data_IF_730109771507
#
_entry.id   IF_730109771507
#
_cell.length_a   1.000
_cell.length_b   1.000
_cell.length_c   1.000
_cell.angle_alpha   90.00
_cell.angle_beta   90.00
_cell.angle_gamma   90.00
#
_symmetry.space_group_name_H-M   'P 1'
#
loop_
_entity.id
_entity.type
_entity.pdbx_description
1 polymer ?
#
# COMPACT_ATOMS: atom_id res chain seq x y z
N UNK A 1 12.14 -5.05 -8.59
CA UNK A 1 12.86 -4.84 -7.65
C UNK A 1 13.25 -5.79 -6.52
N UNK A 2 11.75 -6.62 -6.23
CA UNK A 2 12.08 -7.15 -4.96
C UNK A 2 12.28 -9.04 -5.95
N UNK A 3 12.53 -9.18 -6.92
CA UNK A 3 13.00 -10.58 -7.26
C UNK A 3 14.19 -9.84 -7.23
N UNK A 4 14.81 -8.87 -7.75
CA UNK A 4 16.47 -8.83 -7.62
C UNK A 4 17.24 -8.97 -6.45
N UNK A 5 16.20 -8.67 -5.22
CA UNK A 5 16.67 -8.28 -3.77
C UNK A 5 16.71 -10.04 -3.27
N UNK A 6 15.64 -10.59 -3.81
CA UNK A 6 15.40 -12.16 -3.24
C UNK A 6 16.95 -13.01 -3.62
N UNK A 7 17.25 -12.83 -4.88
CA UNK A 7 18.41 -13.56 -5.85
C UNK A 7 19.93 -12.86 -5.07
N UNK A 8 19.82 -11.39 -4.57
CA UNK A 8 21.00 -10.77 -3.87
C UNK A 8 21.11 -11.94 -2.91
N UNK A 9 20.06 -11.67 -2.18
CA UNK A 9 20.11 -12.25 -0.58
C UNK A 9 20.70 -13.92 -0.51
N UNK A 10 20.44 -14.55 -1.59
CA UNK A 10 20.04 -15.84 -1.83
C UNK A 10 21.43 -16.62 -3.54
N UNK A 11 22.43 -15.73 -3.11
CA UNK A 11 23.25 -16.23 -4.43
C UNK A 11 23.63 -17.65 -4.61
N UNK A 12 23.42 -18.48 -4.05
CA UNK A 12 23.77 -20.04 -3.71
C UNK A 12 22.60 -20.63 -4.02
N UNK A 13 21.29 -20.20 -3.96
CA UNK A 13 19.73 -21.31 -4.35
C UNK A 13 19.56 -20.36 -5.52
N UNK A 14 19.18 -22.10 -6.11
CA UNK A 14 18.04 -21.58 -7.33
C UNK A 14 17.10 -20.53 -7.43
N UNK A 15 16.91 -20.04 -8.51
CA UNK A 15 16.01 -19.40 -8.66
C UNK A 15 13.85 -19.78 -8.32
N UNK A 16 14.21 -20.92 -8.43
CA UNK A 16 12.94 -21.81 -8.26
C UNK A 16 12.63 -22.11 -6.57
N UNK A 17 14.17 -21.86 -5.75
CA UNK A 17 13.71 -22.04 -4.12
C UNK A 17 13.62 -20.63 -3.64
N UNK A 18 14.15 -19.17 -4.62
CA UNK A 18 13.90 -18.22 -4.01
C UNK A 18 12.17 -17.88 -4.57
N UNK A 19 11.90 -18.11 -5.75
CA UNK A 19 10.84 -18.20 -5.53
C UNK A 19 9.46 -18.64 -4.66
N UNK A 20 9.73 -19.70 -4.41
CA UNK A 20 9.02 -21.02 -3.24
C UNK A 20 8.97 -20.02 -2.49
N UNK A 21 10.28 -19.25 -1.74
CA UNK A 21 10.33 -19.23 -0.16
C UNK A 21 9.62 -17.92 -0.13
N UNK A 22 9.41 -17.03 -1.32
CA UNK A 22 8.90 -15.46 -1.13
C UNK A 22 7.76 -15.50 -1.83
N UNK A 23 7.60 -16.21 -2.62
CA UNK A 23 5.75 -15.74 -3.66
C UNK A 23 5.05 -17.13 -3.67
N UNK A 24 4.56 -16.90 -3.02
CA UNK A 24 3.01 -17.54 -2.73
C UNK A 24 2.13 -17.10 -3.13
N UNK A 25 0.92 -18.56 -3.44
CA UNK A 25 -0.38 -17.96 -3.99
C UNK A 25 -0.93 -17.74 -2.43
N UNK A 26 -2.40 -16.75 -2.79
CA UNK A 26 -2.90 -16.68 -1.50
C UNK A 26 -4.46 -16.13 -2.35
N UNK A 27 -5.71 -16.93 -1.78
CA UNK A 27 -6.66 -16.81 -2.54
C UNK A 27 -6.55 -17.14 -3.92
N UNK A 28 -7.31 -16.02 -4.64
CA UNK A 28 -7.39 -15.94 -5.95
C UNK A 28 -6.19 -15.13 -6.80
N UNK A 29 -4.68 -14.61 -5.54
CA UNK A 29 -3.88 -13.97 -6.46
C UNK A 29 -2.71 -15.05 -6.35
N UNK A 30 -1.73 -15.22 -7.23
CA UNK A 30 -0.51 -15.76 -7.23
C UNK A 30 0.25 -14.63 -7.47
N UNK A 31 1.94 -15.37 -7.14
CA UNK A 31 2.78 -14.34 -6.92
C UNK A 31 3.15 -13.06 -5.88
N UNK A 32 2.17 -13.41 -5.10
CA UNK A 32 2.26 -12.80 -3.87
C UNK A 32 3.64 -12.96 -2.77
N UNK A 33 4.41 -11.79 -2.59
CA UNK A 33 5.72 -11.87 -1.88
C UNK A 33 5.16 -11.91 -0.51
N UNK A 34 5.09 -13.00 0.16
CA UNK A 34 5.40 -13.35 1.74
C UNK A 34 6.59 -13.73 2.38
N UNK A 35 6.68 -14.15 3.55
CA UNK A 35 7.79 -14.86 4.29
C UNK A 35 6.98 -15.68 5.22
N UNK A 36 5.94 -15.73 4.95
CA UNK A 36 4.88 -16.67 5.98
C UNK A 36 3.82 -16.08 7.02
N UNK A 37 4.72 -15.59 7.39
CA UNK A 37 4.49 -14.62 8.72
C UNK A 37 4.06 -13.00 8.42
N UNK A 38 4.78 -12.26 7.35
CA UNK A 38 4.45 -10.94 6.77
C UNK A 38 3.99 -11.12 5.67
N UNK A 39 3.05 -10.57 4.81
CA UNK A 39 2.80 -10.13 3.82
C UNK A 39 2.74 -8.63 3.22
N UNK A 40 3.44 -8.84 2.01
CA UNK A 40 3.38 -7.33 1.27
C UNK A 40 1.98 -7.11 0.94
N UNK A 41 1.27 -5.59 1.26
CA UNK A 41 0.41 -5.21 0.81
C UNK A 41 0.42 -4.73 -0.58
N UNK A 42 -0.05 -4.68 -1.60
CA UNK A 42 -0.15 -4.34 -2.80
C UNK A 42 -0.27 -3.10 -2.65
N UNK A 43 -0.21 -1.64 -3.87
CA UNK A 43 -0.32 -0.37 -3.20
C UNK A 43 -2.21 -0.31 -4.30
N UNK A 44 -2.50 -1.82 -5.00
CA UNK A 44 -3.76 -1.64 -5.60
C UNK A 44 -4.95 -1.86 -4.45
N UNK A 45 -4.22 -2.34 -3.12
CA UNK A 45 -5.36 -2.81 -2.13
C UNK A 45 -6.00 -1.30 -1.50
N UNK A 46 -5.19 -0.49 -1.25
CA UNK A 46 -5.38 0.72 -0.48
C UNK A 46 -6.67 1.81 -1.47
N UNK A 47 -7.45 1.48 -0.99
CA UNK A 47 -8.49 2.37 -1.32
C UNK A 47 -7.94 3.72 -1.60
N UNK A 48 -8.44 4.23 -2.55
CA UNK A 48 -8.17 6.17 -3.11
C UNK A 48 -9.36 6.72 -2.53
N UNK A 49 -8.77 7.67 -1.47
CA UNK A 49 -9.75 8.78 -0.47
C UNK A 49 -9.33 9.77 -0.89
N UNK A 50 -10.04 10.41 -2.10
CA UNK A 50 -10.53 11.64 -2.46
C UNK A 50 -10.92 12.79 -1.35
N UNK A 51 -10.62 13.90 -1.40
CA UNK A 51 -10.85 14.75 -0.52
C UNK A 51 -10.73 16.19 -1.24
N UNK A 52 -11.85 17.00 -0.90
CA UNK A 52 -12.34 18.49 -1.38
C UNK A 52 -10.45 18.92 -1.63
N UNK A 53 -10.57 19.87 -2.86
CA UNK A 53 -9.25 20.70 -3.22
C UNK A 53 -9.30 21.64 -1.78
N UNK A 54 -8.00 22.21 -1.34
CA UNK A 54 -7.63 22.67 -0.21
C UNK A 54 -8.20 24.51 -1.06
N UNK A 55 -8.78 24.62 0.17
CA UNK A 55 -8.99 26.21 0.22
C UNK A 55 -7.83 27.21 0.78
N UNK A 56 -7.04 27.51 -0.32
CA UNK A 56 -5.63 28.72 -0.23
C UNK A 56 -5.93 29.60 0.97
N UNK A 57 -6.83 29.90 1.32
CA UNK A 57 -7.30 31.53 2.55
C UNK A 57 -7.48 30.59 3.31
N UNK A 58 -7.47 28.95 3.73
CA UNK A 58 -7.72 28.71 5.09
C UNK A 58 -6.08 28.40 5.82
N UNK A 59 -6.05 28.72 7.41
CA UNK A 59 -5.18 28.77 8.01
C UNK A 59 -5.40 27.34 9.00
N UNK A 60 -4.47 26.73 8.96
CA UNK A 60 -4.34 25.04 10.01
C UNK A 60 -4.81 25.29 11.40
N UNK A 61 -3.86 26.81 11.60
CA UNK A 61 -4.17 27.46 13.52
C UNK A 61 -5.60 27.82 13.69
N UNK A 62 -5.86 28.94 12.58
CA UNK A 62 -6.96 29.77 13.05
C UNK A 62 -7.94 29.36 12.59
N UNK A 63 -8.50 28.31 11.37
CA UNK A 63 -9.60 27.94 10.87
C UNK A 63 -9.56 26.35 10.84
N UNK A 64 -9.47 26.00 12.54
CA UNK A 64 -9.76 24.89 12.86
C UNK A 64 -10.92 23.56 12.05
N UNK A 65 -11.83 24.32 12.41
CA UNK A 65 -13.04 23.67 12.03
C UNK A 65 -13.54 23.49 10.68
N UNK A 66 -12.44 24.03 9.68
CA UNK A 66 -12.50 23.78 8.46
C UNK A 66 -11.54 22.34 8.30
N UNK A 67 -10.65 22.30 8.85
CA UNK A 67 -9.75 21.06 8.74
C UNK A 67 -10.39 20.07 9.11
N UNK A 68 -11.19 20.55 10.45
CA UNK A 68 -12.00 19.39 11.23
C UNK A 68 -12.77 18.98 10.10
N UNK A 69 -13.84 19.67 9.54
CA UNK A 69 -14.73 18.90 9.18
C UNK A 69 -14.35 18.78 7.33
N UNK A 70 -13.17 18.98 6.65
CA UNK A 70 -12.37 18.56 5.99
C UNK A 70 -12.23 16.74 5.95
N UNK A 71 -11.27 16.83 7.48
CA UNK A 71 -10.88 15.02 7.03
C UNK A 71 -11.57 14.44 7.73
N UNK A 72 -13.39 15.09 8.19
CA UNK A 72 -14.27 13.94 8.33
C UNK A 72 -14.97 13.35 7.08
N UNK A 73 -15.14 14.58 5.95
CA UNK A 73 -16.00 14.61 5.16
C UNK A 73 -14.98 14.30 3.77
N UNK A 74 -14.05 12.54 3.26
CA UNK A 74 -13.67 12.86 1.92
C UNK A 74 -14.85 12.20 1.08
N UNK A 75 -14.93 13.59 0.06
CA UNK A 75 -15.70 13.95 -0.76
C UNK A 75 -15.90 12.52 -1.21
N UNK A 76 -17.30 11.66 -1.18
CA UNK A 76 -18.02 10.19 -1.49
C UNK A 76 -17.34 9.26 -0.67
N UNK A 77 -17.73 8.72 -0.03
CA UNK A 77 -17.88 7.13 0.41
C UNK A 77 -18.62 7.06 -0.45
N UNK A 78 -18.05 6.09 -1.20
CA UNK A 78 -18.44 5.23 -2.52
C UNK A 78 -19.70 5.71 -3.17
N UNK A 79 -18.67 6.27 -4.51
CA UNK A 79 -18.46 5.51 -5.76
C UNK A 79 -17.36 4.27 -5.48
#
# INVERSE_FOLDING_TARGET
MLWSWAKRRHPDKRNTWVANKYWHSEGIRKWVFSTGKNRLKPFSDTKIVRYAGLKLDKNPYTDQDYFKFRNRCPILKGL
#
